data_IF_073468216948
#
_entry.id   IF_073468216948
#
_cell.length_a   1.000
_cell.length_b   1.000
_cell.length_c   1.000
_cell.angle_alpha   90.00
_cell.angle_beta   90.00
_cell.angle_gamma   90.00
#
_symmetry.space_group_name_H-M   'P 1'
#
loop_
_entity.id
_entity.type
_entity.pdbx_description
1 polymer ?
#
# COMPACT_ATOMS: atom_id res chain seq x y z
N UNK A 1 39.99 -63.27 22.20
CA UNK A 1 40.38 -62.06 21.76
C UNK A 1 40.70 -61.41 20.73
N UNK A 2 40.32 -61.82 19.96
CA UNK A 2 40.47 -61.03 18.35
C UNK A 2 39.20 -60.81 18.30
N UNK A 3 38.11 -62.06 18.45
CA UNK A 3 36.60 -62.23 17.90
C UNK A 3 35.51 -60.97 19.19
N UNK A 4 35.80 -60.96 20.31
CA UNK A 4 35.64 -60.03 21.17
C UNK A 4 35.95 -58.94 20.72
N UNK A 5 36.87 -58.49 20.40
CA UNK A 5 37.14 -57.16 20.02
C UNK A 5 35.96 -56.70 18.66
N UNK A 6 36.20 -57.82 17.79
CA UNK A 6 35.34 -57.44 16.34
C UNK A 6 33.82 -57.08 16.53
N UNK A 7 33.33 -58.09 17.41
CA UNK A 7 31.75 -57.70 17.96
C UNK A 7 31.52 -56.69 19.22
N UNK A 8 32.36 -56.63 19.98
CA UNK A 8 32.51 -54.96 20.78
C UNK A 8 32.52 -53.76 19.59
N UNK A 9 33.19 -53.96 18.69
CA UNK A 9 33.23 -52.72 17.34
C UNK A 9 32.44 -52.96 16.36
N UNK A 10 31.13 -54.10 15.96
CA UNK A 10 29.54 -54.07 15.37
C UNK A 10 28.84 -53.33 16.75
N UNK A 11 29.13 -53.71 17.84
CA UNK A 11 27.72 -53.29 18.82
C UNK A 11 27.79 -51.84 18.64
N UNK A 12 29.12 -51.30 18.84
CA UNK A 12 29.17 -49.74 19.06
C UNK A 12 28.80 -48.82 18.07
N UNK A 13 29.58 -49.76 16.46
CA UNK A 13 28.98 -49.14 15.58
C UNK A 13 27.36 -49.06 15.25
N UNK A 14 26.71 -50.39 15.68
CA UNK A 14 24.80 -50.27 15.54
C UNK A 14 24.63 -49.17 16.81
N UNK A 15 25.38 -49.18 18.03
CA UNK A 15 24.45 -48.00 18.83
C UNK A 15 24.87 -46.29 18.38
N UNK A 16 25.79 -46.28 18.06
CA UNK A 16 26.34 -44.94 17.11
C UNK A 16 25.31 -44.71 15.79
N UNK A 17 25.03 -45.56 15.18
CA UNK A 17 23.67 -45.53 14.16
C UNK A 17 22.62 -45.59 14.24
N UNK A 18 22.25 -46.21 16.05
CA UNK A 18 20.75 -45.90 16.33
C UNK A 18 20.02 -44.80 16.98
N UNK A 19 21.54 -43.89 17.66
CA UNK A 19 21.63 -42.45 18.10
C UNK A 19 21.66 -42.09 17.41
N UNK A 20 22.16 -41.87 16.25
CA UNK A 20 22.07 -41.15 14.98
C UNK A 20 20.32 -40.57 14.07
N UNK A 21 20.21 -42.23 14.11
CA UNK A 21 18.93 -42.11 13.64
C UNK A 21 17.77 -41.38 14.51
N UNK A 22 17.98 -41.90 16.09
CA UNK A 22 17.28 -40.95 17.27
C UNK A 22 16.79 -39.26 16.86
N UNK A 23 18.45 -38.94 16.64
CA UNK A 23 18.93 -37.55 16.63
C UNK A 23 18.27 -37.04 15.50
N UNK A 24 18.37 -37.46 14.54
CA UNK A 24 17.91 -37.14 13.11
C UNK A 24 15.87 -36.95 13.44
N UNK A 25 15.62 -38.01 13.69
CA UNK A 25 13.63 -37.77 14.00
C UNK A 25 14.22 -36.83 14.94
N UNK A 26 14.81 -36.39 16.16
CA UNK A 26 14.57 -35.39 17.18
C UNK A 26 14.40 -34.26 16.28
N UNK A 27 15.74 -33.91 15.28
CA UNK A 27 15.34 -32.63 14.76
C UNK A 27 14.67 -32.60 13.94
N UNK A 28 13.95 -33.38 13.17
CA UNK A 28 12.66 -33.78 12.55
C UNK A 28 11.42 -33.03 12.70
N UNK A 29 11.55 -33.48 14.13
CA UNK A 29 9.98 -33.32 15.20
C UNK A 29 10.09 -32.10 15.58
N UNK A 30 11.33 -31.32 16.24
CA UNK A 30 11.63 -29.85 16.85
C UNK A 30 11.42 -29.30 15.21
N UNK A 31 11.68 -29.54 14.32
CA UNK A 31 11.45 -28.91 13.33
C UNK A 31 9.98 -28.35 12.85
N UNK A 32 9.60 -29.47 12.81
CA UNK A 32 8.10 -29.54 12.16
C UNK A 32 7.06 -28.75 13.69
N UNK A 33 7.54 -29.17 15.19
CA UNK A 33 6.79 -28.39 15.83
C UNK A 33 6.77 -27.15 15.87
N UNK A 34 8.33 -26.20 15.53
CA UNK A 34 8.83 -24.82 14.85
C UNK A 34 7.92 -24.57 14.17
N UNK A 35 7.82 -25.11 13.02
CA UNK A 35 6.81 -24.71 11.53
C UNK A 35 5.73 -24.67 11.85
N UNK A 36 4.83 -25.40 12.74
CA UNK A 36 3.56 -25.73 13.27
C UNK A 36 3.31 -24.09 13.97
N UNK A 37 3.82 -23.92 14.54
CA UNK A 37 3.67 -22.94 15.73
C UNK A 37 3.77 -21.50 15.50
N UNK A 38 4.87 -21.50 14.24
CA UNK A 38 5.41 -20.29 13.69
C UNK A 38 4.00 -19.65 12.72
N UNK A 39 3.68 -20.82 11.82
CA UNK A 39 2.04 -20.64 10.80
C UNK A 39 0.83 -20.65 11.91
N UNK A 40 1.30 -21.14 13.00
CA UNK A 40 -0.51 -19.95 13.89
C UNK A 40 -0.17 -18.82 14.52
N UNK A 41 1.04 -18.65 14.95
CA UNK A 41 1.25 -17.16 15.18
C UNK A 41 1.05 -16.28 14.01
N UNK A 42 1.69 -16.76 12.77
CA UNK A 42 0.95 -15.89 11.79
C UNK A 42 -0.43 -15.68 11.36
N UNK A 43 -1.28 -16.89 11.55
CA UNK A 43 -2.68 -17.13 11.30
C UNK A 43 -3.39 -16.13 12.51
N UNK A 44 -2.83 -16.11 13.83
CA UNK A 44 -3.49 -15.42 14.86
C UNK A 44 -3.28 -13.82 14.49
N UNK A 45 -1.83 -13.47 13.92
CA UNK A 45 -1.78 -12.02 13.79
C UNK A 45 -2.78 -11.20 12.26
N UNK A 46 -3.21 -12.19 11.34
CA UNK A 46 -3.57 -12.34 10.39
C UNK A 46 -4.92 -12.00 10.64
N UNK A 47 -5.30 -12.74 11.42
CA UNK A 47 -6.66 -12.63 11.83
C UNK A 47 -7.18 -11.45 12.74
N UNK A 48 -5.94 -10.76 13.62
CA UNK A 48 -6.11 -9.32 14.13
C UNK A 48 -6.22 -8.65 13.62
N UNK A 49 -5.62 -8.52 12.25
CA UNK A 49 -5.28 -7.42 11.30
C UNK A 49 -6.46 -7.28 10.55
N UNK A 50 -6.86 -8.67 10.35
CA UNK A 50 -8.36 -8.57 9.51
C UNK A 50 -9.24 -7.84 10.44
N UNK A 51 -9.60 -8.24 11.60
CA UNK A 51 -10.76 -7.67 12.37
C UNK A 51 -10.24 -6.15 12.98
N UNK A 52 -9.28 -5.89 13.23
CA UNK A 52 -8.93 -4.21 13.23
C UNK A 52 -9.26 -3.48 11.69
N UNK A 53 -8.89 -3.72 10.66
CA UNK A 53 -9.28 -3.46 9.77
C UNK A 53 -10.90 -3.37 9.49
N UNK A 54 -11.54 -4.64 10.04
CA UNK A 54 -12.90 -4.56 9.78
C UNK A 54 -13.50 -3.22 10.87
N UNK A 55 -13.04 -3.46 11.74
CA UNK A 55 -13.56 -2.38 12.45
C UNK A 55 -13.29 -0.67 11.80
N UNK A 56 -12.16 -0.34 11.86
CA UNK A 56 -11.54 0.15 11.14
C UNK A 56 -12.73 1.53 10.21
N UNK A 57 -13.12 0.03 9.19
CA UNK A 57 -14.16 0.34 7.95
C UNK A 57 -15.41 0.51 8.70
N UNK A 58 -16.07 -0.35 9.65
CA UNK A 58 -17.29 0.28 10.14
C UNK A 58 -16.93 1.23 10.95
N UNK A 59 -16.44 1.97 11.42
CA UNK A 59 -16.19 3.01 12.47
C UNK A 59 -16.31 4.30 11.11
N UNK A 60 -15.71 4.20 9.99
CA UNK A 60 -15.30 5.23 9.02
C UNK A 60 -16.45 5.77 8.41
N UNK A 61 -17.10 3.93 7.97
CA UNK A 61 -18.96 4.33 7.54
C UNK A 61 -19.51 4.67 8.21
N UNK A 62 -19.62 4.07 9.68
CA UNK A 62 -20.88 5.10 10.59
C UNK A 62 -20.26 6.75 10.90
N UNK A 63 -18.64 7.11 11.14
CA UNK A 63 -18.55 8.64 10.96
C UNK A 63 -19.00 9.31 9.54
N UNK A 64 -18.65 8.64 8.62
CA UNK A 64 -19.49 8.53 7.18
C UNK A 64 -21.13 9.38 7.42
N UNK A 65 -21.69 8.65 7.76
CA UNK A 65 -23.27 8.23 7.92
C UNK A 65 -23.59 9.73 8.81
N UNK A 66 -23.17 10.12 9.64
CA UNK A 66 -23.20 10.72 10.91
C UNK A 66 -22.70 12.40 10.44
N UNK A 67 -21.86 12.30 9.32
CA UNK A 67 -21.42 13.26 8.79
C UNK A 67 -22.54 14.69 8.02
N UNK A 68 -22.62 15.97 8.80
CA UNK A 68 -23.56 16.38 8.68
C UNK A 68 -24.13 16.84 7.47
N UNK A 69 -22.55 16.90 6.66
CA UNK A 69 -22.81 17.19 5.02
C UNK A 69 -23.74 15.89 4.40
N UNK A 70 -23.42 14.96 4.53
CA UNK A 70 -24.41 13.48 4.14
C UNK A 70 -25.72 13.52 4.56
N UNK A 71 -25.87 13.90 5.92
CA UNK A 71 -26.92 13.97 6.36
C UNK A 71 -27.45 15.07 5.26
N UNK A 72 -27.55 16.52 5.36
CA UNK A 72 -27.73 17.30 4.52
C UNK A 72 -27.93 16.35 2.99
N UNK A 73 -27.33 15.99 1.98
CA UNK A 73 -27.35 15.34 1.03
C UNK A 73 -28.50 14.13 1.41
N UNK A 74 -28.42 13.58 2.22
CA UNK A 74 -29.51 12.18 2.11
C UNK A 74 -30.56 13.19 2.53
N UNK A 75 -30.77 14.24 3.34
CA UNK A 75 -32.50 14.98 3.19
C UNK A 75 -32.70 15.86 1.95
N UNK A 76 -31.91 16.25 1.18
CA UNK A 76 -32.07 16.44 -0.46
C UNK A 76 -32.37 15.54 -1.38
N UNK A 77 -31.94 14.20 -1.24
CA UNK A 77 -32.04 13.52 -1.99
C UNK A 77 -33.91 12.52 -1.52
N UNK A 78 -33.90 12.86 -0.42
CA UNK A 78 -35.25 12.11 0.22
C UNK A 78 -36.31 13.27 0.08
N UNK A 79 -35.75 14.40 -0.16
CA UNK A 79 -37.32 15.21 -0.29
C UNK A 79 -37.74 15.13 -1.82
N UNK A 80 -38.12 14.51 -2.43
CA UNK A 80 -39.00 14.19 -3.77
C UNK A 80 -39.48 15.70 -4.09
N UNK A 81 -38.47 16.48 -5.18
CA UNK A 81 -38.98 17.46 -6.06
C UNK A 81 -40.72 17.60 -5.77
N UNK A 82 -40.99 18.72 -5.36
CA UNK A 82 -42.11 19.17 -5.57
C UNK A 82 -42.90 19.03 -6.92
N UNK A 83 -43.88 18.15 -7.05
CA UNK A 83 -44.41 17.54 -8.02
C UNK A 83 -45.55 19.16 -8.01
N UNK A 84 -45.35 20.51 -8.70
CA UNK A 84 -46.42 21.47 -8.62
C UNK A 84 -45.64 22.50 -9.00
N UNK A 85 -45.21 22.65 -10.16
CA UNK A 85 -45.32 24.11 -10.86
C UNK A 85 -46.25 24.04 -12.00
N UNK A 86 -47.31 24.78 -12.08
CA UNK A 86 -48.17 24.84 -13.28
C UNK A 86 -47.86 25.50 -14.63
N UNK A 87 -47.66 25.24 -15.51
CA UNK A 87 -47.79 25.54 -16.49
C UNK A 87 -46.46 26.07 -17.55
N UNK A 88 -45.71 25.70 -18.88
CA UNK A 88 -47.01 25.41 -19.82
C UNK A 88 -45.24 25.01 -21.03
N UNK A 89 -45.72 23.12 -21.27
CA UNK A 89 -45.22 22.73 -22.50
C UNK A 89 -45.90 21.75 -22.81
N UNK A 90 -46.00 21.32 -24.21
CA UNK A 90 -46.64 20.06 -24.19
C UNK A 90 -46.02 18.78 -24.34
N UNK A 91 -46.67 17.64 -23.38
CA UNK A 91 -46.31 16.13 -23.11
C UNK A 91 -46.22 15.79 -24.51
N UNK A 92 -44.65 15.01 -24.66
CA UNK A 92 -44.75 13.79 -25.68
C UNK A 92 -44.56 12.56 -24.55
N UNK A 93 -44.62 12.01 -24.69
CA UNK A 93 -44.78 10.65 -24.01
C UNK A 93 -43.79 9.93 -24.26
N UNK A 94 -42.76 9.42 -23.79
CA UNK A 94 -42.02 7.79 -23.64
C UNK A 94 -41.07 7.62 -22.90
N UNK A 95 -41.58 7.11 -21.36
CA UNK A 95 -40.59 6.03 -20.82
C UNK A 95 -39.15 6.24 -21.24
N UNK A 96 -38.31 6.17 -20.65
CA UNK A 96 -36.54 5.81 -21.38
C UNK A 96 -35.39 6.53 -21.17
N UNK A 97 -35.10 5.96 -19.71
CA UNK A 97 -33.75 6.39 -19.45
C UNK A 97 -32.76 6.57 -20.11
N UNK A 98 -32.31 7.85 -19.92
CA UNK A 98 -30.97 8.27 -20.79
C UNK A 98 -29.62 7.53 -20.61
N UNK A 99 -29.23 6.42 -20.93
CA UNK A 99 -28.05 6.01 -20.67
C UNK A 99 -27.40 6.54 -21.72
N UNK A 100 -25.97 6.38 -21.12
CA UNK A 100 -25.21 7.39 -21.65
C UNK A 100 -24.42 6.02 -22.65
N UNK A 101 -24.84 6.07 -23.96
CA UNK A 101 -24.17 5.13 -24.97
C UNK A 101 -22.74 5.28 -25.01
N UNK A 102 -21.91 5.12 -24.59
CA UNK A 102 -20.34 4.89 -24.54
C UNK A 102 -20.11 3.57 -25.90
N UNK A 103 -20.50 3.99 -26.65
CA UNK A 103 -19.95 2.70 -27.36
C UNK A 103 -19.87 3.08 -28.98
N UNK A 104 -19.75 4.41 -29.22
CA UNK A 104 -19.38 5.14 -30.17
C UNK A 104 -17.61 5.45 -30.68
N UNK A 105 -17.34 5.71 -29.70
CA UNK A 105 -15.92 6.09 -29.70
C UNK A 105 -14.76 4.90 -29.24
N UNK A 106 -15.13 4.17 -29.77
CA UNK A 106 -13.72 2.45 -29.88
C UNK A 106 -13.03 2.80 -31.16
N UNK A 107 -13.48 3.67 -32.01
CA UNK A 107 -12.61 3.38 -33.07
C UNK A 107 -11.30 4.41 -33.59
N UNK A 108 -11.40 5.42 -32.91
CA UNK A 108 -10.22 6.65 -33.31
C UNK A 108 -9.12 6.08 -32.56
N UNK A 109 -8.79 5.72 -31.42
CA UNK A 109 -8.18 5.48 -30.22
C UNK A 109 -6.98 4.24 -30.74
N UNK A 110 -7.13 3.28 -31.66
CA UNK A 110 -6.53 2.29 -31.95
C UNK A 110 -5.15 2.67 -33.24
N UNK A 111 -5.60 4.56 -33.79
CA UNK A 111 -4.48 4.42 -34.88
C UNK A 111 -3.03 5.77 -34.21
N UNK A 112 -3.59 6.32 -33.02
CA UNK A 112 -2.36 7.11 -32.48
C UNK A 112 -1.27 6.98 -30.92
N UNK A 113 -2.04 5.61 -30.95
CA UNK A 113 -1.11 4.81 -29.61
C UNK A 113 0.18 4.09 -30.26
N UNK A 114 0.77 4.01 -32.10
CA UNK A 114 1.71 3.24 -31.79
C UNK A 114 2.97 4.15 -32.34
N UNK A 115 2.29 5.47 -32.62
CA UNK A 115 3.67 6.53 -32.80
C UNK A 115 4.32 7.22 -31.75
N UNK A 116 3.67 7.11 -30.64
CA UNK A 116 3.75 8.11 -28.81
C UNK A 116 4.69 7.37 -28.15
N UNK A 117 4.67 5.60 -28.84
CA UNK A 117 5.49 4.88 -27.60
C UNK A 117 6.81 4.79 -27.82
N UNK A 118 7.60 5.53 -29.24
CA UNK A 118 8.91 5.93 -29.49
C UNK A 118 9.22 7.20 -28.70
N UNK A 119 8.64 7.84 -28.44
CA UNK A 119 9.47 9.42 -28.03
C UNK A 119 8.93 10.14 -26.80
N UNK A 120 9.13 9.00 -25.60
CA UNK A 120 9.39 9.59 -24.73
C UNK A 120 10.31 9.62 -23.30
N UNK A 121 11.41 8.94 -24.14
CA UNK A 121 12.68 8.91 -23.31
C UNK A 121 13.95 10.50 -23.35
N UNK A 122 13.19 11.35 -23.78
CA UNK A 122 13.84 12.68 -23.23
C UNK A 122 13.14 13.91 -23.38
N UNK A 123 13.53 14.63 -22.42
CA UNK A 123 13.22 15.88 -22.33
C UNK A 123 11.88 16.60 -22.73
N UNK A 124 10.96 15.91 -21.44
CA UNK A 124 9.61 17.04 -20.89
C UNK A 124 10.64 17.78 -19.84
N UNK A 125 10.09 18.77 -19.60
CA UNK A 125 10.45 19.69 -18.56
C UNK A 125 9.87 19.03 -17.39
N UNK A 126 10.49 19.15 -16.56
CA UNK A 126 9.98 18.20 -15.18
C UNK A 126 9.15 19.44 -14.72
N UNK A 127 7.65 19.63 -14.90
CA UNK A 127 7.28 20.30 -14.20
C UNK A 127 7.12 20.89 -12.47
N UNK A 128 8.17 21.70 -12.32
CA UNK A 128 8.24 21.91 -10.41
C UNK A 128 7.01 22.53 -10.08
N UNK A 129 6.50 21.73 -9.36
CA UNK A 129 5.62 22.00 -8.50
C UNK A 129 6.00 22.51 -7.57
N UNK A 130 6.69 24.03 -8.07
CA UNK A 130 7.16 25.14 -6.60
C UNK A 130 6.67 25.95 -6.71
N UNK A 131 5.40 26.38 -5.87
CA UNK A 131 4.75 27.18 -5.47
C UNK A 131 5.11 28.04 -4.22
N UNK A 132 5.13 29.59 -3.96
CA UNK A 132 5.21 29.96 -3.08
C UNK A 132 4.46 29.90 -1.85
N UNK A 133 3.79 29.89 -2.11
CA UNK A 133 2.53 29.07 -1.18
C UNK A 133 3.06 27.87 -0.60
N UNK A 134 3.53 27.08 -1.40
CA UNK A 134 4.07 25.70 -0.80
C UNK A 134 5.23 26.07 0.16
N UNK A 135 6.41 26.89 -0.16
CA UNK A 135 7.40 27.11 0.32
C UNK A 135 7.29 28.33 1.12
N UNK A 136 6.37 28.72 1.89
CA UNK A 136 5.55 29.51 2.80
C UNK A 136 4.90 28.61 4.05
N UNK A 137 4.27 27.62 3.50
CA UNK A 137 3.16 26.46 4.39
C UNK A 137 4.92 26.02 4.72
N UNK A 138 5.75 25.01 4.00
CA UNK A 138 6.36 23.80 4.34
C UNK A 138 7.58 24.89 5.89
N UNK A 139 8.28 26.14 5.39
CA UNK A 139 8.64 27.30 6.56
C UNK A 139 7.70 27.60 7.65
N UNK A 140 6.32 27.82 7.88
CA UNK A 140 6.25 28.02 8.61
C UNK A 140 5.59 26.30 9.39
N UNK A 141 5.41 25.12 9.07
CA UNK A 141 5.59 24.22 9.79
C UNK A 141 6.45 23.71 9.93
N UNK A 142 7.68 23.79 9.52
CA UNK A 142 9.26 24.17 10.32
C UNK A 142 9.50 24.54 11.42
N UNK A 143 9.09 26.14 11.08
CA UNK A 143 9.17 26.82 12.01
C UNK A 143 8.17 25.94 13.22
N UNK A 144 6.88 25.32 13.44
CA UNK A 144 6.38 25.41 14.50
C UNK A 144 6.68 24.00 14.91
N UNK A 145 7.40 23.11 14.32
CA UNK A 145 7.96 21.97 14.87
C UNK A 145 9.28 22.39 15.36
N UNK A 146 9.75 23.64 15.68
CA UNK A 146 11.16 24.07 16.37
C UNK A 146 12.62 23.54 15.26
N UNK A 147 12.83 23.37 15.03
CA UNK A 147 13.48 23.06 13.37
C UNK A 147 14.51 24.34 13.31
N UNK A 148 15.99 23.93 13.94
CA UNK A 148 16.82 25.35 13.21
C UNK A 148 16.63 25.65 12.01
N UNK A 149 16.81 26.90 11.83
CA UNK A 149 16.92 27.73 10.40
C UNK A 149 17.74 27.01 8.95
N UNK A 150 18.74 26.69 9.90
CA UNK A 150 19.51 26.04 8.74
C UNK A 150 19.42 24.58 8.38
N UNK A 151 18.95 23.64 9.61
CA UNK A 151 17.79 22.55 9.06
C UNK A 151 16.71 22.77 8.15
N UNK A 152 16.50 24.10 8.36
CA UNK A 152 14.75 23.92 7.39
C UNK A 152 14.80 24.37 6.12
N UNK A 153 16.21 25.20 5.37
CA UNK A 153 16.83 25.19 4.40
C UNK A 153 16.74 24.04 3.70
N UNK A 154 18.14 23.15 4.32
CA UNK A 154 18.19 21.55 3.39
C UNK A 154 17.16 21.07 3.39
N UNK A 155 16.40 21.08 4.60
CA UNK A 155 14.89 20.19 4.00
C UNK A 155 13.87 20.82 3.31
N UNK A 156 13.45 22.09 3.18
CA UNK A 156 12.54 23.15 1.66
C UNK A 156 13.90 22.77 0.52
N UNK A 157 15.15 22.44 0.50
CA UNK A 157 15.52 22.28 -0.94
C UNK A 157 15.05 20.94 -1.27
N UNK A 158 15.37 20.21 -0.02
CA UNK A 158 14.26 18.52 -0.73
C UNK A 158 13.33 18.75 -1.24
N UNK A 159 12.27 18.87 -0.14
CA UNK A 159 11.18 18.64 -0.54
C UNK A 159 10.56 19.63 -1.60
N UNK A 160 11.20 20.59 -2.17
CA UNK A 160 10.83 21.48 -2.99
C UNK A 160 11.65 20.53 -4.67
N UNK A 161 12.61 20.38 -4.30
CA UNK A 161 13.00 19.25 -5.18
C UNK A 161 12.29 17.74 -5.74
N UNK A 162 11.55 17.53 -5.21
CA UNK A 162 10.68 16.10 -5.06
C UNK A 162 9.54 16.24 -5.06
N UNK A 163 9.04 17.54 -5.51
CA UNK A 163 7.45 17.75 -5.78
C UNK A 163 7.20 17.63 -6.92
N UNK A 164 6.16 16.13 -6.50
CA UNK A 164 5.20 15.91 -7.70
C UNK A 164 3.95 16.74 -7.53
N UNK A 165 3.04 16.58 -8.46
CA UNK A 165 1.82 17.14 -8.52
C UNK A 165 1.01 16.06 -7.79
N UNK A 166 -0.12 16.30 -7.61
CA UNK A 166 -0.95 15.85 -6.51
C UNK A 166 -1.85 14.60 -7.46
N UNK A 167 -2.12 14.97 -9.04
CA UNK A 167 -2.57 14.58 -9.57
C UNK A 167 -1.55 12.97 -9.83
N UNK A 168 -0.23 13.41 -10.07
CA UNK A 168 0.56 11.83 -10.20
C UNK A 168 1.12 11.44 -8.86
N UNK A 169 0.64 12.26 -8.00
CA UNK A 169 0.88 11.60 -6.29
C UNK A 169 0.13 10.29 -6.42
N UNK A 170 -1.18 10.65 -6.46
CA UNK A 170 -2.79 9.71 -6.50
C UNK A 170 -2.05 8.68 -7.65
N UNK A 171 -2.02 8.51 -8.58
CA UNK A 171 -1.42 7.18 -9.61
C UNK A 171 -0.54 6.52 -8.91
N UNK A 172 0.44 7.32 -8.46
CA UNK A 172 1.65 6.27 -8.15
C UNK A 172 1.92 5.87 -6.47
N UNK A 173 0.17 6.37 -5.92
CA UNK A 173 0.15 6.07 -4.85
C UNK A 173 0.35 4.37 -4.63
N UNK A 174 1.51 4.10 -4.15
CA UNK A 174 1.55 2.10 -3.85
C UNK A 174 -0.06 2.18 -2.99
N UNK A 175 -0.35 1.13 -3.52
CA UNK A 175 -1.67 0.13 -2.60
C UNK A 175 -1.72 -0.11 -1.15
N UNK A 176 -0.31 -0.09 -0.70
CA UNK A 176 0.03 -0.66 0.29
C UNK A 176 1.09 1.00 1.30
N UNK A 177 0.83 1.42 2.05
CA UNK A 177 1.74 2.04 3.06
C UNK A 177 2.96 1.27 3.36
N UNK A 178 4.38 2.35 2.85
CA UNK A 178 5.35 2.31 2.78
C UNK A 178 6.03 1.36 4.27
N UNK A 179 5.75 0.59 5.06
CA UNK A 179 6.28 -0.02 6.26
C UNK A 179 7.59 0.66 6.92
N UNK A 180 7.25 1.57 7.98
CA UNK A 180 8.34 2.51 8.45
C UNK A 180 9.68 1.57 8.80
N UNK A 181 9.45 -0.02 8.62
CA UNK A 181 10.93 -0.87 8.78
C UNK A 181 11.62 -0.77 7.18
N UNK A 182 11.32 -0.31 6.33
CA UNK A 182 11.57 -0.63 4.98
C UNK A 182 12.88 0.54 5.43
N UNK A 183 12.33 2.05 5.66
CA UNK A 183 13.42 2.94 5.07
C UNK A 183 14.77 3.16 6.03
N UNK A 184 14.35 2.44 7.20
CA UNK A 184 15.56 1.78 8.04
C UNK A 184 16.57 1.15 7.54
N UNK A 185 15.88 0.01 6.90
CA UNK A 185 17.08 -0.64 5.73
C UNK A 185 17.66 -0.24 4.82
N UNK A 186 17.10 0.98 3.86
CA UNK A 186 17.43 1.25 2.67
C UNK A 186 18.96 2.69 3.30
N UNK A 187 18.38 3.18 3.96
CA UNK A 187 19.92 3.84 4.34
C UNK A 187 20.79 3.31 5.32
N UNK A 188 20.58 2.43 5.95
CA UNK A 188 22.03 1.28 6.50
C UNK A 188 22.79 0.47 4.68
N UNK A 189 21.87 0.28 3.76
CA UNK A 189 22.70 -0.04 2.63
C UNK A 189 23.47 0.73 2.26
N UNK A 190 22.77 2.30 1.73
CA UNK A 190 23.60 3.56 0.98
C UNK A 190 24.62 3.83 1.93
N UNK A 191 24.98 3.64 3.21
CA UNK A 191 25.95 4.09 4.39
C UNK A 191 27.22 3.17 3.76
N UNK A 192 26.92 1.61 3.60
CA UNK A 192 28.17 0.70 3.71
C UNK A 192 29.46 1.25 2.52
N UNK A 193 28.66 1.71 1.25
CA UNK A 193 29.03 1.70 0.06
C UNK A 193 30.35 2.85 0.16
N UNK A 194 30.19 4.27 1.01
CA UNK A 194 31.52 4.65 1.20
C UNK A 194 32.46 4.54 1.77
N UNK A 195 32.52 3.17 3.10
CA UNK A 195 33.59 2.92 3.70
C UNK A 195 35.05 1.51 3.06
N UNK A 196 34.78 1.90 1.40
CA UNK A 196 35.92 0.81 1.06
C UNK A 196 36.88 1.73 0.18
#
# INVERSE_FOLDING_TARGET
MSEELDDIGRETAAMMKTMLQIATLVALKTREKGQREAEARVKLTQEKLKEAREMQVREARDAKAKDPRNIELAHMISTPAPEKAPSLAPQRDTSGYRGVSLEKDRFSMSGQLSEMAGAVADSKPAISYDSAERREALAAHLSKIGVAPELAAVRMLAEVGQAKPPIEAVRNRPEYAPSVARSREQELERGLERSR
#
